data_IF_187779428168
#
_entry.id   IF_187779428168
#
_cell.length_a   1.000
_cell.length_b   1.000
_cell.length_c   1.000
_cell.angle_alpha   90.00
_cell.angle_beta   90.00
_cell.angle_gamma   90.00
#
_symmetry.space_group_name_H-M   'P 1'
#
loop_
_entity.id
_entity.type
_entity.pdbx_description
1 polymer ?
#
# COMPACT_ATOMS: atom_id res chain seq x y z
N UNK A 1 24.04 -0.09 15.26
CA UNK A 1 23.50 -0.71 13.95
C UNK A 1 22.42 -1.60 14.99
N UNK A 2 20.86 -1.56 14.38
CA UNK A 2 19.82 -2.85 14.76
C UNK A 2 19.84 -3.92 13.95
N UNK A 3 20.81 -5.39 14.73
CA UNK A 3 20.22 -6.56 13.90
C UNK A 3 19.06 -6.28 13.24
N UNK A 4 19.36 -7.33 11.94
CA UNK A 4 18.03 -7.39 11.19
C UNK A 4 17.70 -6.40 10.12
N UNK A 5 18.29 -5.07 9.90
CA UNK A 5 18.16 -4.01 8.58
C UNK A 5 18.51 -4.80 7.65
N UNK A 6 17.84 -3.95 6.21
CA UNK A 6 17.67 -4.59 4.84
C UNK A 6 18.79 -4.73 4.06
N UNK A 7 20.11 -4.16 4.69
CA UNK A 7 21.47 -4.26 4.23
C UNK A 7 21.99 -5.74 4.78
N UNK A 8 21.49 -6.29 5.52
CA UNK A 8 21.97 -7.39 6.48
C UNK A 8 21.27 -8.12 5.76
N UNK A 9 20.05 -8.45 5.31
CA UNK A 9 19.46 -9.06 4.61
C UNK A 9 19.57 -9.25 3.12
N UNK A 10 19.42 -7.62 2.42
CA UNK A 10 20.61 -8.44 1.06
C UNK A 10 21.77 -8.46 1.11
N UNK A 11 22.80 -8.46 2.04
CA UNK A 11 24.38 -9.06 2.42
C UNK A 11 24.27 -10.54 2.51
N UNK A 12 23.45 -10.81 3.10
CA UNK A 12 23.15 -12.62 3.08
C UNK A 12 22.45 -13.39 2.12
N UNK A 13 21.69 -12.22 1.12
CA UNK A 13 21.43 -13.29 0.05
C UNK A 13 22.76 -13.20 -0.73
N UNK A 14 23.32 -11.80 -1.32
CA UNK A 14 24.68 -12.02 -2.00
C UNK A 14 25.53 -12.97 -1.61
N UNK A 15 26.00 -13.12 -0.29
CA UNK A 15 27.00 -13.87 0.20
C UNK A 15 26.30 -15.58 0.10
N UNK A 16 25.15 -15.90 0.18
CA UNK A 16 24.74 -17.19 -0.21
C UNK A 16 24.48 -17.59 -1.67
N UNK A 17 24.28 -16.51 -2.57
CA UNK A 17 24.53 -16.48 -4.19
C UNK A 17 25.83 -16.57 -4.41
N UNK A 18 26.93 -16.15 -3.73
CA UNK A 18 28.48 -16.18 -4.40
C UNK A 18 28.67 -17.74 -3.94
N UNK A 19 28.53 -18.25 -2.52
CA UNK A 19 28.82 -19.72 -2.23
C UNK A 19 28.28 -20.90 -3.00
N UNK A 20 26.70 -20.38 -3.36
CA UNK A 20 26.21 -21.05 -4.75
C UNK A 20 27.48 -21.03 -6.37
N UNK A 21 27.59 -19.32 -6.37
CA UNK A 21 28.22 -19.41 -7.55
C UNK A 21 30.09 -20.22 -7.62
N UNK A 22 30.79 -20.22 -6.38
CA UNK A 22 31.96 -20.13 -6.06
C UNK A 22 32.30 -21.88 -5.35
N UNK A 23 31.15 -22.39 -4.60
CA UNK A 23 30.75 -23.67 -3.62
C UNK A 23 32.23 -23.51 -2.52
N UNK A 24 32.54 -22.15 -2.15
CA UNK A 24 32.97 -22.04 -1.11
C UNK A 24 33.26 -20.54 -0.40
N UNK A 25 33.37 -20.32 0.75
CA UNK A 25 32.97 -19.01 1.39
C UNK A 25 34.40 -18.53 1.49
N UNK A 26 35.84 -19.16 1.14
CA UNK A 26 37.10 -18.59 1.46
C UNK A 26 37.43 -17.50 0.01
N UNK A 27 36.47 -17.93 -1.22
CA UNK A 27 36.86 -17.20 -2.42
C UNK A 27 35.98 -15.57 -2.80
N UNK A 28 34.82 -15.90 -1.49
CA UNK A 28 33.87 -14.59 -1.53
C UNK A 28 34.87 -13.74 -1.30
N UNK A 29 35.06 -12.54 -1.78
CA UNK A 29 35.21 -11.12 -1.22
C UNK A 29 33.89 -10.30 -0.99
N UNK A 30 34.21 -10.63 0.21
CA UNK A 30 33.30 -9.46 0.96
C UNK A 30 32.93 -8.04 0.77
N UNK A 31 34.66 -8.30 0.20
CA UNK A 31 34.90 -6.23 -0.29
C UNK A 31 33.82 -6.11 -1.50
N UNK A 32 33.89 -6.94 -2.38
CA UNK A 32 32.99 -6.89 -3.55
C UNK A 32 31.25 -6.61 -3.31
N UNK A 33 31.35 -7.95 -2.40
CA UNK A 33 29.68 -7.91 -1.91
C UNK A 33 29.08 -6.42 -1.26
N UNK A 34 29.71 -6.08 -0.62
CA UNK A 34 29.55 -5.11 0.32
C UNK A 34 29.26 -3.53 -0.58
N UNK A 35 30.36 -3.68 -1.48
CA UNK A 35 30.11 -2.45 -2.61
C UNK A 35 29.28 -2.46 -3.14
N UNK A 36 28.54 -3.60 -4.02
CA UNK A 36 27.69 -3.91 -4.41
C UNK A 36 26.32 -3.74 -3.73
N UNK A 37 26.01 -3.98 -2.87
CA UNK A 37 25.07 -3.78 -1.85
C UNK A 37 25.01 -2.50 -1.64
N UNK A 38 26.15 -1.50 -1.53
CA UNK A 38 26.09 -0.29 -1.17
C UNK A 38 25.68 0.89 -1.78
N UNK A 39 26.13 0.66 -3.33
CA UNK A 39 25.62 1.22 -4.46
C UNK A 39 23.74 0.83 -4.55
N UNK A 40 23.61 -0.38 -4.34
CA UNK A 40 21.59 -0.17 -4.26
C UNK A 40 21.20 0.49 -3.53
N UNK A 41 21.56 0.32 -2.29
CA UNK A 41 20.64 1.08 -1.11
C UNK A 41 21.06 2.52 -1.06
N UNK A 42 21.96 3.40 -2.08
CA UNK A 42 22.20 4.70 -1.32
C UNK A 42 22.04 5.33 -0.64
N UNK A 43 22.89 4.63 0.18
CA UNK A 43 22.63 4.75 2.01
C UNK A 43 24.33 4.48 2.63
N UNK A 44 24.73 5.39 2.96
CA UNK A 44 26.35 4.76 3.64
C UNK A 44 25.81 4.40 5.04
N UNK A 45 26.30 2.86 5.74
CA UNK A 45 25.47 2.80 7.01
C UNK A 45 26.56 3.06 7.99
N UNK A 46 27.76 3.75 7.75
CA UNK A 46 28.83 4.10 8.81
C UNK A 46 28.35 5.34 8.92
N UNK A 47 27.32 5.94 8.84
CA UNK A 47 26.59 7.53 9.01
C UNK A 47 26.15 7.30 10.33
N UNK A 48 26.19 8.35 11.16
CA UNK A 48 25.40 8.85 12.27
C UNK A 48 23.70 8.49 12.17
N UNK A 49 22.69 7.84 12.54
CA UNK A 49 21.13 7.78 11.88
C UNK A 49 20.79 9.62 11.70
N UNK A 50 21.02 10.21 12.27
CA UNK A 50 20.42 11.80 12.73
C UNK A 50 21.34 12.03 11.31
N UNK A 51 22.51 11.87 10.67
CA UNK A 51 22.45 12.40 9.36
C UNK A 51 22.11 12.13 8.22
N UNK A 52 22.05 9.90 8.39
CA UNK A 52 21.49 9.69 7.34
C UNK A 52 20.10 9.96 6.88
N UNK A 53 19.32 10.62 8.09
CA UNK A 53 17.75 11.23 7.73
C UNK A 53 18.02 12.92 7.35
N UNK A 54 18.73 13.64 7.55
CA UNK A 54 18.57 14.45 7.38
C UNK A 54 19.28 14.69 5.43
N UNK A 55 20.11 13.57 5.26
CA UNK A 55 20.73 13.55 3.96
C UNK A 55 19.60 13.03 2.79
N UNK A 56 18.89 12.27 3.45
CA UNK A 56 17.42 11.62 2.77
C UNK A 56 16.62 12.79 2.54
N UNK A 57 15.91 13.32 3.70
CA UNK A 57 14.89 14.35 3.67
C UNK A 57 15.51 15.39 2.12
N UNK A 58 17.40 15.84 2.55
CA UNK A 58 17.77 16.69 1.35
C UNK A 58 17.72 15.81 0.07
N UNK A 59 17.81 14.90 0.03
CA UNK A 59 17.42 14.01 -1.30
C UNK A 59 15.68 14.25 -1.54
N UNK A 60 15.13 13.97 -0.83
CA UNK A 60 13.68 13.68 -1.22
C UNK A 60 13.18 15.83 -1.70
N UNK A 61 13.80 16.64 -0.45
CA UNK A 61 13.24 17.80 -0.91
C UNK A 61 14.19 18.66 -1.81
N UNK A 62 15.12 18.23 -2.67
CA UNK A 62 16.02 18.93 -3.60
C UNK A 62 15.83 18.47 -4.41
N UNK A 63 15.68 16.51 -4.88
CA UNK A 63 16.21 15.79 -5.80
C UNK A 63 14.41 15.03 -6.46
N UNK A 64 13.51 15.26 -5.09
CA UNK A 64 12.42 14.50 -5.25
C UNK A 64 12.77 13.02 -5.45
N UNK A 65 13.64 12.40 -4.78
CA UNK A 65 14.66 11.27 -4.75
C UNK A 65 13.84 10.52 -3.22
N UNK A 66 13.05 9.49 -3.69
CA UNK A 66 12.34 8.57 -2.16
C UNK A 66 13.09 7.14 -2.18
N UNK A 67 14.48 7.38 -3.01
CA UNK A 67 14.88 5.74 -3.01
C UNK A 67 14.18 5.06 -3.47
N UNK A 68 15.13 3.59 -3.81
CA UNK A 68 14.15 2.22 -4.70
C UNK A 68 13.60 1.69 -3.30
N UNK A 69 12.61 0.92 -3.47
CA UNK A 69 12.19 0.15 -2.87
C UNK A 69 12.96 -1.21 -2.67
N UNK A 70 13.64 -1.77 -1.49
CA UNK A 70 14.01 -3.03 -1.15
C UNK A 70 13.32 -3.95 -1.39
N UNK A 71 12.00 -3.91 -1.20
CA UNK A 71 11.06 -5.06 -1.57
C UNK A 71 10.54 -5.52 -3.11
N UNK A 72 10.33 -4.46 -3.52
CA UNK A 72 9.51 -4.15 -4.78
C UNK A 72 10.70 -3.95 -5.73
N UNK A 73 11.41 -3.56 -5.48
CA UNK A 73 12.91 -2.90 -6.87
C UNK A 73 12.32 -2.26 -7.79
N UNK A 74 11.85 -1.11 -7.25
CA UNK A 74 10.96 0.17 -8.11
C UNK A 74 11.26 1.10 -7.37
N UNK A 75 11.23 2.47 -7.85
CA UNK A 75 11.58 3.72 -7.46
C UNK A 75 9.88 4.07 -6.77
N UNK A 76 10.31 4.66 -4.95
CA UNK A 76 8.95 4.89 -4.24
C UNK A 76 7.85 5.25 -4.56
N UNK A 77 8.78 6.19 -5.58
CA UNK A 77 7.57 7.37 -5.84
C UNK A 77 6.91 6.66 -6.66
N UNK A 78 7.17 5.52 -7.86
CA UNK A 78 6.21 5.18 -8.96
C UNK A 78 5.17 4.52 -7.92
N UNK A 79 5.87 3.65 -7.00
CA UNK A 79 4.83 2.75 -6.13
C UNK A 79 3.58 4.16 -5.52
N UNK A 80 3.92 4.55 -4.85
CA UNK A 80 3.28 6.09 -4.10
C UNK A 80 2.05 6.46 -5.16
N UNK A 81 2.80 6.92 -6.60
CA UNK A 81 1.53 7.54 -7.44
C UNK A 81 0.47 6.26 -8.25
N UNK A 82 1.03 5.43 -8.20
CA UNK A 82 0.48 4.22 -8.12
C UNK A 82 -0.57 3.93 -6.93
N UNK A 83 -0.64 4.08 -5.84
CA UNK A 83 -1.19 3.80 -4.61
C UNK A 83 -1.90 4.77 -4.21
N UNK A 84 -1.85 5.91 -4.46
CA UNK A 84 -2.10 7.37 -4.14
C UNK A 84 -3.72 7.37 -4.56
N UNK A 85 -3.83 7.71 -5.79
CA UNK A 85 -5.50 7.81 -6.30
C UNK A 85 -6.14 7.20 -6.08
N UNK A 86 -6.29 5.68 -5.19
CA UNK A 86 -7.24 5.09 -5.00
C UNK A 86 -7.65 5.16 -3.33
N UNK A 87 -6.47 5.26 -2.82
CA UNK A 87 -6.61 5.93 -1.08
C UNK A 87 -7.54 6.98 -1.28
N UNK A 88 -6.93 8.16 -1.69
CA UNK A 88 -7.63 9.15 -1.92
C UNK A 88 -9.65 9.44 -1.98
N UNK A 89 -9.55 8.25 -3.47
CA UNK A 89 -10.87 8.32 -3.98
C UNK A 89 -11.51 7.64 -2.65
N UNK A 90 -11.41 6.26 -1.81
CA UNK A 90 -11.75 6.09 -0.53
C UNK A 90 -11.53 6.56 0.44
N UNK A 91 -11.25 7.68 0.88
CA UNK A 91 -11.35 8.62 1.44
C UNK A 91 -12.16 9.74 1.42
N UNK A 92 -12.47 9.71 0.57
CA UNK A 92 -12.96 11.43 -0.11
C UNK A 92 -14.32 10.59 -0.37
N UNK A 93 -14.79 9.62 -0.98
CA UNK A 93 -16.06 8.91 -0.76
C UNK A 93 -16.63 8.46 0.74
N UNK A 94 -15.74 8.30 1.25
CA UNK A 94 -16.06 7.28 2.90
C UNK A 94 -16.16 8.94 3.49
N UNK A 95 -15.51 10.10 3.38
CA UNK A 95 -15.93 11.13 3.76
C UNK A 95 -17.08 12.04 3.87
N UNK A 96 -17.16 11.92 2.06
CA UNK A 96 -18.65 12.44 1.57
C UNK A 96 -19.80 11.83 2.14
N UNK A 97 -20.02 10.21 1.95
CA UNK A 97 -20.97 9.76 2.62
C UNK A 97 -21.15 9.82 3.92
N UNK A 98 -20.24 9.62 4.71
CA UNK A 98 -20.23 9.50 6.20
C UNK A 98 -20.61 11.26 6.81
N UNK A 99 -20.46 12.03 6.11
CA UNK A 99 -20.42 13.45 6.67
C UNK A 99 -21.83 13.76 6.22
N UNK A 100 -22.26 13.28 4.85
CA UNK A 100 -23.67 13.60 4.43
C UNK A 100 -24.86 12.21 5.24
N UNK A 101 -24.48 11.37 5.42
CA UNK A 101 -25.47 10.45 6.58
C UNK A 101 -25.78 11.36 7.74
N UNK A 102 -24.14 11.33 8.35
CA UNK A 102 -24.27 11.93 9.87
C UNK A 102 -24.92 13.19 9.93
N UNK A 103 -24.51 14.38 9.08
CA UNK A 103 -25.60 15.42 9.07
C UNK A 103 -27.00 15.16 8.98
N UNK A 104 -27.52 14.23 8.06
CA UNK A 104 -28.99 14.01 7.78
C UNK A 104 -29.39 13.29 9.34
N UNK A 105 -28.41 12.23 9.88
CA UNK A 105 -29.26 11.46 10.77
C UNK A 105 -29.62 12.82 11.97
N UNK A 106 -28.61 13.65 11.99
CA UNK A 106 -28.81 14.51 13.38
C UNK A 106 -29.63 15.96 13.28
N UNK A 107 -29.68 15.99 11.91
CA UNK A 107 -30.92 17.00 11.83
C UNK A 107 -32.12 16.06 11.68
N UNK A 108 -32.65 15.17 11.37
CA UNK A 108 -33.75 14.56 11.77
C UNK A 108 -33.88 14.28 12.96
N UNK A 109 -32.95 13.63 14.35
CA UNK A 109 -33.21 14.04 15.27
C UNK A 109 -33.59 14.99 15.83
N UNK A 110 -32.66 16.38 15.49
CA UNK A 110 -32.89 18.01 16.23
C UNK A 110 -34.52 18.47 15.49
N UNK A 111 -34.43 18.02 14.50
CA UNK A 111 -36.19 18.14 14.59
C UNK A 111 -37.21 17.76 14.92
N UNK A 112 -37.11 16.82 15.46
CA UNK A 112 -37.93 15.79 15.89
C UNK A 112 -37.85 15.72 17.77
N UNK A 113 -37.12 16.58 18.01
CA UNK A 113 -36.40 16.79 19.37
C UNK A 113 -37.57 16.61 20.17
N UNK A 114 -37.47 15.56 21.63
CA UNK A 114 -38.18 15.38 22.91
C UNK A 114 -39.00 14.14 22.15
N UNK A 115 -39.62 13.44 21.08
CA UNK A 115 -40.10 12.79 20.66
C UNK A 115 -39.22 11.14 20.55
N UNK A 116 -40.39 10.17 20.52
CA UNK A 116 -39.69 9.17 20.88
C UNK A 116 -38.66 8.33 19.63
N UNK A 117 -38.64 9.19 18.82
CA UNK A 117 -37.82 8.86 17.24
C UNK A 117 -36.50 9.29 18.11
N UNK A 118 -36.06 10.68 18.48
CA UNK A 118 -35.01 11.29 19.30
C UNK A 118 -34.35 10.31 20.35
N UNK A 119 -35.37 10.26 21.28
CA UNK A 119 -34.68 9.16 22.41
C UNK A 119 -33.78 7.64 21.81
N UNK A 120 -35.00 7.28 20.83
CA UNK A 120 -34.02 5.74 19.98
C UNK A 120 -32.98 6.05 19.23
N UNK A 121 -32.85 7.28 18.74
CA UNK A 121 -31.92 7.26 17.85
C UNK A 121 -30.55 7.77 18.50
N UNK A 122 -30.71 8.62 20.29
CA UNK A 122 -29.81 8.82 20.59
C UNK A 122 -29.14 7.43 21.48
N UNK A 123 -29.98 6.62 21.56
CA UNK A 123 -29.54 5.26 22.01
C UNK A 123 -29.11 4.87 21.17
N UNK A 124 -29.18 4.66 20.37
CA UNK A 124 -28.78 3.75 18.81
C UNK A 124 -27.13 4.63 18.65
N UNK A 125 -27.40 5.70 18.76
CA UNK A 125 -26.16 6.53 18.59
C UNK A 125 -24.98 5.98 19.04
N UNK A 126 -25.55 6.04 20.72
CA UNK A 126 -24.32 5.09 22.29
C UNK A 126 -24.15 3.62 22.03
N UNK A 127 -25.04 2.86 21.39
CA UNK A 127 -24.19 1.66 21.18
C UNK A 127 -23.46 1.76 20.07
N UNK A 128 -24.17 2.50 19.18
CA UNK A 128 -23.03 2.37 18.20
C UNK A 128 -20.81 3.04 18.55
N UNK A 129 -21.28 4.21 19.34
CA UNK A 129 -20.26 4.45 19.80
C UNK A 129 -19.14 3.67 20.35
N UNK A 130 -20.14 2.98 21.10
CA UNK A 130 -19.51 1.98 22.55
C UNK A 130 -18.99 0.77 22.03
N UNK A 131 -19.32 0.31 20.54
CA UNK A 131 -18.68 -0.81 19.39
C UNK A 131 -17.60 -0.21 18.92
N UNK A 132 -16.03 -0.68 18.97
CA UNK A 132 -15.12 0.07 18.06
C UNK A 132 -15.30 -0.56 16.79
N UNK A 133 -15.29 0.59 15.90
CA UNK A 133 -15.08 1.05 14.22
C UNK A 133 -14.81 -0.71 13.66
N UNK A 134 -13.53 -1.22 14.20
CA UNK A 134 -12.46 -2.18 13.27
C UNK A 134 -13.40 -3.17 13.60
N UNK A 135 -14.38 -3.54 14.81
CA UNK A 135 -14.99 -5.07 15.33
C UNK A 135 -16.31 -4.76 14.39
N UNK A 136 -17.12 -3.87 14.45
CA UNK A 136 -18.03 -3.31 13.17
C UNK A 136 -18.14 -3.89 11.71
N UNK A 137 -16.68 -3.45 11.22
CA UNK A 137 -16.18 -3.39 9.91
C UNK A 137 -15.84 -5.10 9.38
N UNK A 138 -15.21 -5.91 10.75
CA UNK A 138 -15.50 -7.01 10.17
C UNK A 138 -16.46 -8.07 10.30
N UNK A 139 -17.45 -7.48 11.45
CA UNK A 139 -19.04 -8.39 11.38
C UNK A 139 -19.88 -7.85 9.93
N UNK A 140 -19.68 -6.46 9.27
CA UNK A 140 -20.28 -5.66 8.38
C UNK A 140 -19.89 -6.57 6.98
N UNK A 141 -18.34 -7.39 7.24
CA UNK A 141 -17.86 -7.58 5.91
C UNK A 141 -18.16 -9.28 6.29
N UNK A 142 -18.63 -9.76 6.82
CA UNK A 142 -18.28 -11.41 7.27
C UNK A 142 -19.50 -11.63 6.74
N UNK A 143 -20.93 -10.63 7.04
CA UNK A 143 -22.42 -10.75 6.79
C UNK A 143 -22.59 -10.25 5.40
N UNK A 144 -22.01 -9.24 5.25
CA UNK A 144 -22.59 -8.32 3.78
C UNK A 144 -22.15 -8.78 2.40
N UNK A 145 -20.49 -9.13 2.82
CA UNK A 145 -20.03 -10.04 1.52
C UNK A 145 -19.53 -11.13 1.37
N UNK A 146 -19.80 -11.73 2.77
CA UNK A 146 -19.32 -13.51 2.24
C UNK A 146 -20.67 -14.22 2.55
N UNK A 147 -21.82 -13.72 3.64
CA UNK A 147 -22.47 -14.32 3.64
C UNK A 147 -23.55 -14.38 2.98
N UNK A 148 -24.08 -13.11 2.51
CA UNK A 148 -24.96 -12.47 1.67
C UNK A 148 -24.36 -12.06 0.18
N UNK A 149 -23.26 -11.45 -0.45
CA UNK A 149 -22.89 -11.57 -1.23
C UNK A 149 -22.90 -10.35 -1.79
N UNK A 150 -23.47 -9.27 -1.06
CA UNK A 150 -23.76 -8.11 -1.73
C UNK A 150 -22.55 -6.69 -2.11
N UNK A 151 -21.39 -7.51 -1.60
CA UNK A 151 -20.23 -6.62 -2.01
C UNK A 151 -19.25 -7.22 -2.34
N UNK A 152 -18.34 -7.29 -3.05
CA UNK A 152 -16.89 -8.27 -3.47
C UNK A 152 -15.99 -8.04 -2.59
N UNK A 153 -15.71 -9.44 -1.83
CA UNK A 153 -14.70 -9.62 -1.12
C UNK A 153 -12.85 -9.32 -0.65
N UNK A 154 -12.84 -8.80 -2.24
CA UNK A 154 -11.90 -8.04 -2.72
C UNK A 154 -11.52 -7.40 -4.29
N UNK A 155 -10.14 -6.76 -3.85
CA UNK A 155 -9.88 -5.97 -5.15
C UNK A 155 -10.57 -4.69 -5.07
N UNK A 156 -9.49 -3.52 -6.07
CA UNK A 156 -10.27 -2.50 -6.47
C UNK A 156 -11.13 -2.92 -7.75
N UNK A 157 -11.63 -3.33 -8.67
CA UNK A 157 -12.56 -3.62 -9.81
C UNK A 157 -12.25 -5.00 -10.32
N UNK A 158 -13.24 -5.62 -11.42
CA UNK A 158 -13.40 -6.33 -11.53
C UNK A 158 -12.01 -6.55 -12.67
N UNK A 159 -11.38 -7.22 -13.07
CA UNK A 159 -10.19 -7.32 -13.78
C UNK A 159 -11.38 -7.15 -15.23
N UNK A 160 -12.37 -7.31 -15.23
CA UNK A 160 -13.08 -7.05 -16.54
C UNK A 160 -13.91 -5.65 -16.92
N UNK A 161 -13.70 -4.67 -15.92
CA UNK A 161 -13.74 -3.57 -15.71
C UNK A 161 -12.61 -2.32 -15.84
N UNK A 162 -11.81 -2.80 -17.23
CA UNK A 162 -10.93 -1.57 -17.90
C UNK A 162 -11.35 -0.65 -18.73
N UNK A 163 -13.07 -0.28 -18.35
CA UNK A 163 -13.46 0.02 -19.64
C UNK A 163 -13.49 1.61 -18.91
N UNK A 164 -13.12 1.89 -17.83
CA UNK A 164 -13.12 3.63 -17.67
C UNK A 164 -11.77 3.78 -16.61
N UNK A 165 -11.18 3.50 -16.91
CA UNK A 165 -9.44 4.67 -17.21
C UNK A 165 -10.50 5.95 -17.95
N UNK A 166 -11.02 7.02 -16.94
CA UNK A 166 -10.93 8.33 -17.20
C UNK A 166 -10.06 8.63 -17.62
N UNK A 167 -9.33 9.27 -18.94
CA UNK A 167 -8.55 9.52 -19.28
C UNK A 167 -7.49 10.87 -19.01
N UNK A 168 -7.05 10.56 -17.46
CA UNK A 168 -6.40 11.78 -16.52
C UNK A 168 -4.70 11.17 -17.54
N UNK A 169 -4.54 11.58 -18.63
CA UNK A 169 -3.02 11.22 -19.27
C UNK A 169 -2.37 12.75 -18.73
N UNK A 170 -1.97 12.92 -17.57
CA UNK A 170 -0.84 14.15 -17.46
C UNK A 170 0.23 14.47 -18.48
N UNK A 171 -0.05 14.49 -19.44
CA UNK A 171 1.18 14.68 -20.23
C UNK A 171 1.89 15.94 -20.13
N UNK A 172 3.47 16.15 -20.08
CA UNK A 172 3.90 15.97 -21.55
C UNK A 172 4.62 15.00 -22.78
N UNK A 173 4.40 13.90 -21.92
CA UNK A 173 5.83 13.27 -22.62
C UNK A 173 5.37 11.81 -23.31
N UNK A 174 4.21 12.16 -24.31
CA UNK A 174 3.37 10.64 -24.95
C UNK A 174 4.80 10.11 -26.01
N UNK A 175 5.30 9.29 -26.12
CA UNK A 175 5.68 8.16 -27.58
C UNK A 175 5.24 6.57 -27.26
N UNK A 176 4.57 6.28 -27.58
CA UNK A 176 4.41 4.57 -27.70
C UNK A 176 6.00 3.92 -27.54
N UNK A 177 6.02 2.91 -26.69
CA UNK A 177 6.82 1.52 -26.49
C UNK A 177 6.15 0.45 -26.32
N UNK A 178 5.20 -0.23 -26.94
CA UNK A 178 5.59 -1.87 -26.95
C UNK A 178 4.48 -2.27 -26.13
N UNK A 179 3.15 -2.91 -26.26
CA UNK A 179 2.14 -3.60 -26.24
C UNK A 179 3.40 -4.80 -26.70
N UNK A 180 4.11 -5.75 -25.78
CA UNK A 180 5.00 -6.71 -25.63
C UNK A 180 4.19 -7.33 -24.24
N UNK A 181 2.88 -8.03 -24.06
CA UNK A 181 2.41 -8.84 -23.07
C UNK A 181 3.14 -10.01 -23.11
N UNK A 182 3.97 -10.36 -22.68
CA UNK A 182 4.58 -11.89 -22.54
C UNK A 182 3.53 -12.60 -21.95
N UNK A 183 2.81 -13.70 -23.14
CA UNK A 183 2.07 -14.35 -23.03
C UNK A 183 1.77 -15.36 -21.80
N UNK A 184 0.74 -14.86 -21.10
CA UNK A 184 0.44 -15.87 -20.06
C UNK A 184 -1.05 -16.65 -19.94
N UNK A 185 -0.68 -17.53 -20.92
CA UNK A 185 -1.72 -18.52 -21.49
C UNK A 185 -0.61 -19.49 -21.69
N UNK A 186 -0.03 -20.18 -21.34
CA UNK A 186 0.30 -21.45 -20.99
C UNK A 186 0.89 -22.02 -19.12
N UNK A 187 -0.13 -22.81 -19.02
CA UNK A 187 0.75 -22.85 -17.30
C UNK A 187 -0.50 -23.28 -16.46
N UNK A 188 -1.47 -24.32 -17.20
CA UNK A 188 -2.45 -25.11 -16.25
C UNK A 188 -1.68 -25.93 -14.86
N UNK A 189 -2.15 -25.32 -13.85
CA UNK A 189 -2.37 -26.26 -12.89
C UNK A 189 -2.98 -25.46 -11.82
N UNK A 190 -4.11 -25.01 -11.26
CA UNK A 190 -4.19 -25.10 -9.54
C UNK A 190 -4.25 -26.01 -9.12
N UNK A 191 -3.70 -25.92 -7.89
CA UNK A 191 -3.69 -26.78 -6.93
C UNK A 191 -4.40 -26.15 -5.70
N UNK A 192 -5.15 -26.68 -4.93
CA UNK A 192 -5.47 -26.32 -3.87
C UNK A 192 -4.45 -27.02 -2.75
N UNK A 193 -4.43 -25.40 -2.08
CA UNK A 193 -4.25 -26.35 -0.26
C UNK A 193 -4.34 -24.75 0.11
#
# INVERSE_FOLDING_TARGET
MMPGGPIQSLMQERVLQCIESQGSMAECDMGQIRRSVEQQVNIDPNKPVPVAYIDYLEKILLHQDFGDSTQYQEGVFSILFKAMPWSIFISLYGLALGWTFNVFWGAMLAYKEGKLFDKAGTIFAMIGNSIPYYVAAIIALSVLAYQHGFFPQGGRYHESLKLFYLGWDFGPLRIGWLINEPDVTQGSTFRSW
#
